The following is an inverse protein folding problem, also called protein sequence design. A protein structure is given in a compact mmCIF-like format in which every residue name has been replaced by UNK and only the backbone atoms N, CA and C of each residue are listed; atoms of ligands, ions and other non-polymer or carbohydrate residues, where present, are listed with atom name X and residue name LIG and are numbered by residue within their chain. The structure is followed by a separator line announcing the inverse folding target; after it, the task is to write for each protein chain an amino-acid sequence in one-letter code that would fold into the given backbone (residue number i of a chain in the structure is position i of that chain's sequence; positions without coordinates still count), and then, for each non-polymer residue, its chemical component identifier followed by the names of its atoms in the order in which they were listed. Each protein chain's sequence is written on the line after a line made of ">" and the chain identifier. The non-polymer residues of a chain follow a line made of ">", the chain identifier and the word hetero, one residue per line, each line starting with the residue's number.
data_IF_877305388090
#
_entry.id   IF_877305388090
#
_cell.length_a   1.000
_cell.length_b   1.000
_cell.length_c   1.000
_cell.angle_alpha   90.00
_cell.angle_beta   90.00
_cell.angle_gamma   90.00
#
_symmetry.space_group_name_H-M   'P 1'
#
loop_
_entity.id
_entity.type
_entity.pdbx_description
1 polymer ?
#
# COMPACT_ATOMS: atom_id res chain seq x y z
N UNK A 1 -39.83 -23.28 -44.30
CA UNK A 1 -41.09 -23.53 -43.85
C UNK A 1 -41.20 -22.10 -42.84
N UNK A 2 -42.34 -21.20 -42.93
CA UNK A 2 -43.39 -20.35 -43.16
C UNK A 2 -44.09 -20.25 -42.32
N UNK A 3 -44.17 -19.33 -42.01
CA UNK A 3 -46.09 -18.55 -42.33
C UNK A 3 -46.26 -18.04 -40.32
N UNK A 4 -46.84 -17.34 -40.28
CA UNK A 4 -47.11 -15.87 -41.21
C UNK A 4 -48.24 -14.81 -40.10
N UNK A 5 -47.72 -13.77 -40.25
CA UNK A 5 -48.21 -12.66 -39.62
C UNK A 5 -49.70 -12.42 -39.26
N UNK A 6 -50.41 -12.18 -38.26
CA UNK A 6 -51.72 -11.47 -38.26
C UNK A 6 -52.21 -10.18 -37.68
N UNK A 7 -52.25 -9.30 -38.66
CA UNK A 7 -52.38 -7.55 -38.16
C UNK A 7 -54.40 -8.38 -37.86
N UNK A 8 -54.38 -7.30 -36.18
CA UNK A 8 -56.38 -7.27 -36.37
C UNK A 8 -55.94 -5.43 -36.22
N UNK A 9 -56.43 -4.67 -37.19
CA UNK A 9 -57.13 -3.32 -36.62
C UNK A 9 -58.50 -3.53 -35.80
N UNK A 10 -58.15 -2.28 -34.94
CA UNK A 10 -59.80 -2.06 -34.16
C UNK A 10 -59.96 -0.73 -34.27
N UNK A 11 -61.18 -0.37 -35.13
CA UNK A 11 -61.42 0.81 -35.27
C UNK A 11 -62.07 1.69 -33.40
N UNK A 12 -61.01 2.94 -33.22
CA UNK A 12 -62.06 3.81 -32.34
C UNK A 12 -62.32 4.67 -32.47
N UNK A 13 -63.46 5.02 -31.71
CA UNK A 13 -64.79 6.39 -31.64
C UNK A 13 -64.20 7.08 -30.57
N UNK A 14 -64.24 8.49 -30.73
CA UNK A 14 -64.08 9.77 -29.79
C UNK A 14 -64.77 9.13 -28.74
N UNK A 15 -63.90 9.64 -27.51
CA UNK A 15 -63.91 9.28 -25.96
C UNK A 15 -64.21 10.96 -25.41
N UNK A 16 -65.49 11.56 -24.38
CA UNK A 16 -65.19 12.80 -24.14
C UNK A 16 -64.43 12.93 -23.01
N UNK A 17 -63.56 14.28 -23.16
CA UNK A 17 -62.98 14.60 -22.10
C UNK A 17 -63.78 14.85 -20.91
N UNK A 18 -63.23 13.71 -19.54
CA UNK A 18 -63.37 15.02 -18.54
C UNK A 18 -63.03 15.71 -17.52
N UNK A 19 -63.09 16.55 -16.50
CA UNK A 19 -62.82 17.47 -16.26
C UNK A 19 -61.47 17.18 -15.04
N UNK A 20 -60.21 18.29 -15.36
CA UNK A 20 -59.15 18.04 -14.77
C UNK A 20 -59.60 18.58 -13.24
N UNK A 21 -59.28 17.26 -12.85
CA UNK A 21 -58.97 17.52 -11.43
C UNK A 21 -57.72 18.09 -10.77
N UNK A 22 -57.32 19.28 -10.25
CA UNK A 22 -56.05 19.66 -10.01
C UNK A 22 -55.34 18.82 -8.66
N UNK A 23 -54.77 18.42 -8.46
CA UNK A 23 -54.27 17.62 -7.71
C UNK A 23 -53.17 18.31 -7.07
N UNK A 24 -53.24 18.92 -5.88
CA UNK A 24 -52.32 19.87 -5.14
C UNK A 24 -50.96 18.83 -4.50
N UNK A 25 -50.40 19.23 -5.76
CA UNK A 25 -48.81 18.46 -5.49
C UNK A 25 -48.37 18.64 -3.86
N UNK A 26 -48.39 17.78 -3.23
CA UNK A 26 -47.46 17.69 -1.47
C UNK A 26 -46.32 18.05 -2.17
N UNK A 27 -45.63 18.91 -1.34
CA UNK A 27 -44.41 18.90 -1.15
C UNK A 27 -43.83 17.76 -0.08
N UNK A 28 -43.08 17.20 -1.13
CA UNK A 28 -42.30 15.36 -0.62
C UNK A 28 -41.89 16.03 0.56
N UNK A 29 -41.96 14.83 1.34
CA UNK A 29 -40.91 15.06 2.54
C UNK A 29 -39.70 15.09 2.64
N UNK A 30 -39.05 16.40 3.01
CA UNK A 30 -37.32 16.75 2.43
C UNK A 30 -36.79 15.57 3.78
N UNK A 31 -36.45 14.53 3.10
CA UNK A 31 -35.47 13.56 3.83
C UNK A 31 -34.54 14.02 4.68
N UNK A 32 -34.01 13.22 5.79
CA UNK A 32 -33.07 13.82 7.33
C UNK A 32 -32.21 14.27 6.03
N UNK A 33 -32.00 15.62 6.35
CA UNK A 33 -30.48 16.34 5.66
C UNK A 33 -28.98 15.38 6.09
N UNK A 34 -28.23 14.92 5.20
CA UNK A 34 -27.21 14.10 5.58
C UNK A 34 -25.84 14.88 5.72
N UNK A 35 -25.98 15.14 6.97
CA UNK A 35 -24.69 15.85 7.53
C UNK A 35 -23.67 15.19 6.63
N UNK A 36 -22.65 16.57 6.04
CA UNK A 36 -21.71 15.77 5.16
C UNK A 36 -20.62 15.29 6.32
N UNK A 37 -20.00 14.19 5.83
CA UNK A 37 -19.32 12.92 6.36
C UNK A 37 -17.92 14.21 6.65
N UNK A 38 -17.58 13.93 7.49
CA UNK A 38 -15.95 14.64 7.48
C UNK A 38 -15.27 13.11 6.51
N UNK A 39 -13.93 14.08 5.89
CA UNK A 39 -13.22 12.88 5.25
C UNK A 39 -12.45 11.61 6.27
N UNK A 40 -12.43 12.09 7.48
CA UNK A 40 -11.69 10.80 8.12
C UNK A 40 -13.12 10.12 9.08
N UNK A 41 -14.20 10.64 8.81
CA UNK A 41 -15.58 9.62 9.31
C UNK A 41 -15.81 8.66 8.43
N UNK A 42 -15.65 8.96 6.73
CA UNK A 42 -15.33 8.05 5.69
C UNK A 42 -14.12 6.90 5.65
N UNK A 43 -13.08 7.36 5.79
CA UNK A 43 -11.66 6.51 5.84
C UNK A 43 -12.52 5.36 7.10
N UNK A 44 -12.86 6.02 8.40
CA UNK A 44 -13.45 4.85 9.30
C UNK A 44 -14.72 4.20 9.32
N UNK A 45 -15.42 4.57 8.59
CA UNK A 45 -16.56 3.77 7.97
C UNK A 45 -16.02 2.75 7.44
N UNK A 46 -15.49 3.34 6.14
CA UNK A 46 -14.42 2.29 5.06
C UNK A 46 -13.96 0.89 5.58
N UNK A 47 -12.95 1.69 7.10
CA UNK A 47 -12.21 0.47 7.70
C UNK A 47 -12.91 -0.26 8.44
N UNK A 48 -14.02 -0.01 8.99
CA UNK A 48 -14.66 -0.73 9.99
C UNK A 48 -15.66 -1.46 8.80
N UNK A 49 -16.08 -1.52 7.70
CA UNK A 49 -17.06 -1.86 7.08
C UNK A 49 -16.15 -3.21 6.46
N UNK A 50 -15.04 -3.22 5.66
CA UNK A 50 -14.18 -3.62 5.49
C UNK A 50 -13.26 -4.47 6.16
N UNK A 51 -12.97 -4.52 7.48
CA UNK A 51 -12.13 -5.36 8.47
C UNK A 51 -12.91 -6.33 8.91
N UNK A 52 -14.40 -6.01 8.88
CA UNK A 52 -15.97 -6.98 9.40
C UNK A 52 -15.60 -7.81 7.84
N UNK A 53 -15.88 -7.80 7.08
CA UNK A 53 -16.33 -8.55 5.96
C UNK A 53 -14.92 -9.38 5.18
N UNK A 54 -13.88 -9.31 6.08
CA UNK A 54 -12.51 -9.99 5.47
C UNK A 54 -12.39 -10.74 6.59
N UNK A 55 -12.67 -10.29 7.74
CA UNK A 55 -12.54 -11.38 9.30
C UNK A 55 -11.02 -11.07 9.42
N UNK A 56 -10.52 -12.37 10.47
CA UNK A 56 -9.43 -12.14 11.30
C UNK A 56 -9.12 -11.17 12.11
N UNK A 57 -7.75 -10.99 12.87
CA UNK A 57 -7.60 -9.98 13.54
C UNK A 57 -6.84 -8.99 13.07
N UNK A 58 -6.81 -7.52 13.33
CA UNK A 58 -6.51 -6.34 12.28
C UNK A 58 -5.79 -5.39 13.57
N UNK A 59 -4.46 -5.08 13.04
CA UNK A 59 -3.61 -3.98 13.74
C UNK A 59 -3.82 -3.43 12.67
N UNK A 60 -3.93 -1.87 12.88
CA UNK A 60 -4.16 -0.56 11.85
C UNK A 60 -3.87 0.48 12.14
N UNK A 61 -2.60 1.17 11.43
CA UNK A 61 -2.60 2.94 12.06
C UNK A 61 -2.99 3.77 10.60
N UNK A 62 -3.93 4.61 10.34
CA UNK A 62 -3.60 5.28 9.62
C UNK A 62 -4.07 6.48 9.83
N UNK A 63 -3.18 7.91 9.06
CA UNK A 63 -3.21 9.06 9.30
C UNK A 63 -3.25 9.71 8.21
N UNK A 64 -3.98 11.27 8.07
CA UNK A 64 -4.46 11.50 7.15
C UNK A 64 -4.02 13.35 7.23
N UNK A 65 -3.61 13.75 6.47
CA UNK A 65 -3.08 15.39 7.02
C UNK A 65 -4.59 15.97 6.43
N UNK A 66 -4.74 17.02 7.73
CA UNK A 66 -6.50 17.44 7.51
C UNK A 66 -5.92 18.88 6.94
N UNK A 67 -7.12 19.95 7.01
CA UNK A 67 -7.36 20.90 6.25
C UNK A 67 -5.99 22.00 6.17
N UNK A 68 -5.54 22.29 7.67
CA UNK A 68 -4.85 22.69 8.40
C UNK A 68 -3.29 22.13 7.59
N UNK A 69 -3.08 21.14 7.34
CA UNK A 69 -1.63 20.74 7.19
C UNK A 69 -1.03 20.02 8.23
N UNK A 70 -1.94 19.40 9.47
CA UNK A 70 -1.34 18.86 10.42
C UNK A 70 -1.69 17.51 10.15
N UNK A 71 -0.82 16.44 10.44
CA UNK A 71 -1.06 15.00 10.53
C UNK A 71 -2.21 14.70 11.74
N UNK A 72 -3.47 13.73 11.02
CA UNK A 72 -4.08 13.39 12.55
C UNK A 72 -4.00 11.87 11.88
N UNK A 73 -4.16 10.88 13.33
CA UNK A 73 -4.53 10.13 13.23
C UNK A 73 -5.80 9.40 12.54
N UNK A 74 -6.69 8.66 11.98
CA UNK A 74 -7.70 8.81 11.52
C UNK A 74 -8.26 7.30 11.70
N UNK A 75 -7.35 6.64 11.46
CA UNK A 75 -7.60 4.92 12.62
C UNK A 75 -5.98 4.37 13.36
N UNK A 76 -6.80 4.09 14.83
CA UNK A 76 -5.85 3.48 15.71
C UNK A 76 -6.71 2.04 15.96
N UNK A 77 -6.14 1.06 15.09
CA UNK A 77 -6.59 -0.26 15.79
C UNK A 77 -5.42 -0.95 16.41
N UNK A 78 -5.77 -1.27 17.25
CA UNK A 78 -4.72 -1.65 18.31
C UNK A 78 -3.42 -1.29 17.88
N UNK A 79 -2.57 0.29 17.42
CA UNK A 79 -1.64 0.20 16.49
C UNK A 79 -0.34 -0.05 16.93
N UNK A 80 -0.21 -0.24 18.34
CA UNK A 80 0.95 -0.64 18.97
C UNK A 80 1.23 -1.92 19.23
N UNK A 81 0.24 -3.11 19.11
CA UNK A 81 0.37 -4.14 18.83
C UNK A 81 2.03 -4.58 17.93
N UNK A 82 2.71 -5.55 19.14
CA UNK A 82 3.66 -5.96 18.46
C UNK A 82 3.40 -7.37 17.62
N UNK A 83 4.06 -7.43 16.19
CA UNK A 83 3.61 -8.34 15.62
C UNK A 83 4.46 -8.77 14.43
N UNK A 84 4.60 -9.83 13.51
CA UNK A 84 5.24 -10.12 12.72
C UNK A 84 4.93 -9.31 11.42
N UNK A 85 6.16 -8.50 11.12
CA UNK A 85 6.12 -7.17 10.26
C UNK A 85 5.67 -8.29 8.51
N UNK A 86 6.72 -9.67 8.62
CA UNK A 86 6.42 -10.39 7.67
C UNK A 86 7.09 -9.41 6.08
N UNK A 87 6.78 -8.92 5.35
CA UNK A 87 7.67 -8.76 3.92
C UNK A 87 7.46 -7.10 4.23
N UNK A 88 6.72 -6.11 5.22
CA UNK A 88 6.55 -4.85 4.95
C UNK A 88 7.59 -4.26 5.48
N UNK A 89 8.56 -5.10 6.90
CA UNK A 89 9.59 -5.29 7.33
C UNK A 89 10.95 -5.26 6.50
N UNK A 90 10.88 -5.71 5.32
CA UNK A 90 11.84 -5.10 4.31
C UNK A 90 11.85 -3.58 3.98
N UNK A 91 11.01 -2.76 4.36
CA UNK A 91 10.94 -0.63 4.63
C UNK A 91 12.45 -0.77 5.69
N UNK A 92 11.84 -1.75 7.12
CA UNK A 92 12.80 -0.93 7.44
C UNK A 92 14.40 -1.59 7.06
N UNK A 93 14.95 -2.73 6.93
CA UNK A 93 15.87 -3.17 6.24
C UNK A 93 16.50 -1.96 4.97
N UNK A 94 15.38 -1.79 4.80
CA UNK A 94 16.15 -0.29 3.60
C UNK A 94 16.75 0.48 4.22
N UNK A 95 16.28 0.82 4.99
CA UNK A 95 16.60 2.27 5.65
C UNK A 95 17.81 1.84 6.24
N UNK A 96 18.01 0.80 6.92
CA UNK A 96 19.04 0.21 7.82
C UNK A 96 20.25 0.49 6.55
N UNK A 97 20.56 0.04 5.76
CA UNK A 97 21.06 -0.17 4.35
C UNK A 97 21.42 1.38 3.78
N UNK A 98 20.35 2.02 3.90
CA UNK A 98 20.31 4.17 3.13
C UNK A 98 21.11 4.39 4.15
N UNK A 99 21.42 4.10 5.54
CA UNK A 99 21.59 4.91 6.64
C UNK A 99 23.40 4.58 6.48
N UNK A 100 23.83 3.48 6.66
CA UNK A 100 24.97 3.23 6.10
C UNK A 100 25.40 3.74 4.97
N UNK A 101 24.60 4.06 3.79
CA UNK A 101 25.20 4.48 2.66
C UNK A 101 25.49 5.87 2.72
N UNK A 102 24.09 6.64 3.61
CA UNK A 102 24.22 7.58 4.16
C UNK A 102 25.57 8.79 5.21
N UNK A 103 26.21 7.71 5.58
CA UNK A 103 27.39 7.79 6.37
C UNK A 103 28.71 7.26 5.20
N UNK A 104 28.43 7.48 4.13
CA UNK A 104 29.63 6.90 3.42
C UNK A 104 30.07 5.23 3.42
N UNK A 105 29.81 4.52 4.05
CA UNK A 105 30.19 3.18 4.56
C UNK A 105 29.68 2.10 3.39
N UNK A 106 28.49 2.42 2.59
CA UNK A 106 28.29 1.53 1.74
C UNK A 106 28.35 2.37 0.23
N UNK A 107 27.87 2.17 -0.81
CA UNK A 107 28.08 2.51 -1.93
C UNK A 107 26.77 1.56 -2.96
N UNK A 108 25.55 2.08 -3.50
CA UNK A 108 24.95 1.45 -4.44
C UNK A 108 25.21 0.99 -5.34
N UNK A 109 26.27 1.94 -6.07
CA UNK A 109 27.48 0.65 -7.32
C UNK A 109 27.70 -0.51 -6.46
N UNK A 110 28.28 -0.22 -5.30
CA UNK A 110 28.88 -1.69 -4.56
C UNK A 110 28.52 -3.15 -5.10
N UNK A 111 29.08 -3.39 -5.66
CA UNK A 111 28.91 -5.27 -5.81
C UNK A 111 29.28 -6.19 -5.17
N UNK A 112 28.09 -7.31 -5.11
CA UNK A 112 28.51 -8.08 -4.08
C UNK A 112 28.32 -9.76 -5.21
N UNK A 113 28.78 -10.60 -4.73
CA UNK A 113 28.70 -12.19 -5.41
C UNK A 113 27.42 -12.59 -5.40
N UNK A 114 26.50 -12.87 -6.11
CA UNK A 114 25.03 -13.84 -5.96
C UNK A 114 25.98 -15.27 -6.07
N UNK A 115 25.77 -15.82 -4.63
CA UNK A 115 26.18 -17.32 -4.63
C UNK A 115 25.01 -18.03 -4.37
N UNK A 116 24.97 -19.08 -4.90
CA UNK A 116 24.08 -20.19 -4.76
C UNK A 116 23.50 -20.33 -3.17
N UNK A 117 24.60 -20.47 -2.08
CA UNK A 117 24.16 -20.82 -0.80
C UNK A 117 23.05 -19.63 0.03
N UNK A 118 23.53 -18.26 -1.15
CA UNK A 118 22.44 -17.35 -0.48
C UNK A 118 21.22 -17.30 -1.35
N UNK A 119 20.46 -18.21 -2.31
CA UNK A 119 19.45 -18.34 -2.74
C UNK A 119 18.43 -18.49 -1.82
N UNK A 120 17.51 -17.75 -2.11
CA UNK A 120 15.88 -17.90 -1.16
C UNK A 120 15.03 -18.41 -1.82
N UNK A 121 13.94 -18.58 -1.83
CA UNK A 121 12.70 -19.07 -3.26
C UNK A 121 11.10 -18.45 -2.36
N UNK A 122 10.13 -18.52 -2.76
CA UNK A 122 9.44 -18.06 -2.14
C UNK A 122 8.41 -16.73 -2.86
N UNK A 123 9.63 -15.47 -2.92
CA UNK A 123 9.18 -14.40 -3.58
C UNK A 123 10.34 -13.78 -4.02
N UNK A 124 9.85 -12.93 -5.46
CA UNK A 124 11.10 -12.63 -6.26
C UNK A 124 11.60 -12.95 -7.63
N UNK A 125 12.91 -12.46 -8.17
CA UNK A 125 13.19 -13.02 -9.19
C UNK A 125 14.29 -13.38 -9.47
N UNK A 126 15.53 -13.62 -8.22
CA UNK A 126 16.78 -14.11 -8.16
C UNK A 126 17.04 -15.58 -7.85
N UNK A 127 15.95 -16.01 -7.49
CA UNK A 127 15.74 -17.40 -7.15
C UNK A 127 14.94 -18.37 -8.76
N UNK A 128 15.02 -17.51 -9.30
CA UNK A 128 14.20 -18.00 -11.12
C UNK A 128 15.50 -18.24 -12.08
N UNK A 129 16.59 -17.24 -11.53
CA UNK A 129 18.30 -18.11 -12.11
C UNK A 129 18.64 -19.49 -11.62
N UNK A 130 18.94 -19.59 -13.09
CA UNK A 130 19.62 -21.26 -12.68
C UNK A 130 21.01 -21.40 -12.96
N UNK A 131 21.51 -20.47 -13.34
CA UNK A 131 23.21 -20.34 -13.11
C UNK A 131 23.56 -18.62 -12.13
N UNK A 132 24.00 -19.26 -11.17
CA UNK A 132 24.51 -17.93 -9.97
C UNK A 132 26.06 -17.84 -9.85
N UNK A 133 26.93 -16.26 -9.76
CA UNK A 133 27.96 -16.23 -9.58
C UNK A 133 28.21 -15.04 -10.51
N UNK A 134 27.14 -13.77 -10.55
CA UNK A 134 26.50 -12.88 -10.93
C UNK A 134 27.15 -11.57 -9.76
N UNK A 135 27.65 -10.57 -10.30
CA UNK A 135 28.13 -9.44 -9.66
C UNK A 135 26.81 -8.54 -9.14
N UNK A 136 26.37 -8.70 -8.15
CA UNK A 136 24.97 -7.85 -7.95
C UNK A 136 25.13 -6.38 -6.66
N UNK A 137 25.01 -5.51 -8.15
CA UNK A 137 24.62 -3.83 -7.50
C UNK A 137 23.89 -3.95 -5.62
N UNK A 138 24.02 -3.01 -5.00
CA UNK A 138 23.74 -3.01 -3.60
C UNK A 138 21.91 -2.24 -3.94
N UNK A 139 22.36 -1.16 -5.14
CA UNK A 139 21.16 -0.84 -5.65
C UNK A 139 19.73 -1.68 -6.32
N UNK A 140 20.65 -2.54 -7.08
CA UNK A 140 19.85 -3.96 -7.58
C UNK A 140 18.74 -4.52 -6.76
N UNK A 141 19.70 -5.39 -5.60
CA UNK A 141 19.39 -6.14 -4.74
C UNK A 141 18.00 -5.59 -3.87
N UNK A 142 18.68 -3.99 -3.62
CA UNK A 142 17.10 -3.27 -2.88
C UNK A 142 16.52 -2.91 -3.94
N UNK A 143 16.33 -2.93 -5.06
CA UNK A 143 15.03 -2.60 -6.24
C UNK A 143 14.64 -3.91 -6.22
N UNK A 144 15.01 -4.84 -6.53
CA UNK A 144 14.35 -6.46 -6.05
C UNK A 144 13.68 -7.19 -4.74
N UNK A 145 14.32 -6.36 -3.79
CA UNK A 145 13.96 -6.79 -2.50
C UNK A 145 12.39 -5.50 -2.20
N UNK A 146 12.64 -4.46 -2.52
CA UNK A 146 11.37 -3.54 -2.66
C UNK A 146 10.27 -3.52 -3.35
N UNK A 147 10.31 -4.16 -5.03
CA UNK A 147 9.65 -3.19 -6.05
C UNK A 147 8.97 -5.39 -6.08
N UNK A 148 9.78 -6.63 -6.23
CA UNK A 148 9.28 -7.66 -6.30
C UNK A 148 9.27 -8.54 -4.78
N UNK A 149 9.39 -7.79 -3.88
CA UNK A 149 9.88 -8.70 -2.37
C UNK A 149 10.81 -9.64 -2.37
N UNK A 150 11.37 -9.86 -2.91
CA UNK A 150 13.02 -10.65 -3.22
C UNK A 150 13.31 -10.85 -1.92
N UNK A 151 13.38 -12.25 -2.04
CA UNK A 151 13.67 -12.88 -0.53
C UNK A 151 15.59 -13.10 -0.31
N UNK A 152 15.76 -13.39 -1.24
CA UNK A 152 17.30 -13.68 -1.90
C UNK A 152 18.19 -12.49 -1.62
N UNK A 153 17.39 -10.69 -1.69
CA UNK A 153 17.78 -9.87 -2.21
C UNK A 153 17.96 -9.92 -0.53
N UNK A 154 16.90 -9.78 0.78
CA UNK A 154 17.28 -9.68 2.27
C UNK A 154 18.37 -10.34 2.20
N UNK A 155 18.94 -11.69 1.99
CA UNK A 155 19.88 -12.41 2.42
C UNK A 155 21.08 -11.44 1.80
N UNK A 156 21.45 -10.69 0.71
CA UNK A 156 22.12 -9.77 0.12
C UNK A 156 22.11 -8.54 1.13
N UNK A 157 21.55 -8.21 1.46
CA UNK A 157 20.46 -7.03 2.79
C UNK A 157 21.92 -7.31 3.94
N UNK A 158 21.70 -8.55 4.59
CA UNK A 158 22.46 -9.06 5.69
C UNK A 158 23.93 -8.81 5.35
N UNK A 159 24.22 -9.25 4.13
CA UNK A 159 25.94 -9.13 3.91
C UNK A 159 26.54 -7.86 4.06
N UNK A 160 25.33 -6.98 3.72
CA UNK A 160 26.34 -5.57 4.06
C UNK A 160 25.93 -4.73 4.88
N UNK A 161 24.60 -4.94 5.80
CA UNK A 161 24.12 -4.61 7.27
C UNK A 161 24.25 -5.99 7.97
N UNK A 162 24.54 -6.23 9.16
CA UNK A 162 24.29 -7.68 9.94
C UNK A 162 23.34 -7.28 10.70
N UNK A 163 22.32 -8.35 10.91
CA UNK A 163 21.00 -8.09 12.08
C UNK A 163 21.22 -7.53 12.84
N UNK A 164 22.38 -7.32 13.91
CA UNK A 164 22.36 -7.05 15.06
C UNK A 164 22.93 -4.98 14.46
N UNK A 165 23.88 -5.06 13.81
CA UNK A 165 23.86 -3.71 13.29
C UNK A 165 22.40 -3.02 12.88
N UNK A 166 21.69 -3.42 11.84
CA UNK A 166 20.30 -3.54 11.50
C UNK A 166 19.53 -3.04 12.97
N UNK A 167 19.72 -3.74 13.85
CA UNK A 167 18.69 -3.14 14.86
C UNK A 167 19.20 -2.09 16.02
N UNK A 168 20.84 -2.47 15.59
CA UNK A 168 21.16 -0.72 16.33
C UNK A 168 20.99 0.39 15.47
N UNK A 169 20.59 0.78 14.18
CA UNK A 169 20.57 1.77 13.44
C UNK A 169 18.91 1.96 13.57
N UNK A 170 18.14 0.73 13.44
CA UNK A 170 16.59 0.89 13.68
C UNK A 170 16.36 1.47 15.16
N UNK A 171 16.90 1.02 15.91
CA UNK A 171 17.27 1.20 17.96
C UNK A 171 17.55 3.22 17.92
N UNK A 172 18.75 3.66 17.04
CA UNK A 172 19.52 5.24 16.94
C UNK A 172 18.00 6.07 16.60
N UNK A 173 17.48 5.08 14.92
CA UNK A 173 16.54 6.23 14.82
C UNK A 173 15.20 6.38 15.33
N UNK A 174 14.53 5.60 16.91
CA UNK A 174 13.93 5.67 17.49
C UNK A 174 13.08 4.64 17.58
N UNK A 175 12.62 3.63 16.98
CA UNK A 175 12.29 2.42 16.91
C UNK A 175 12.61 1.20 18.21
N UNK A 176 11.27 1.54 18.80
CA UNK A 176 11.57 0.44 20.27
C UNK A 176 11.11 -1.22 19.82
N UNK A 177 10.26 -1.26 19.11
CA UNK A 177 10.05 -2.32 18.63
C UNK A 177 9.91 -3.28 17.06
N UNK A 178 10.40 -2.26 16.33
CA UNK A 178 10.45 -2.26 15.14
C UNK A 178 12.36 -3.18 14.93
N UNK A 179 12.48 -4.35 14.64
CA UNK A 179 13.93 -5.19 14.61
C UNK A 179 13.78 -6.28 13.63
N UNK A 180 15.16 -6.89 13.08
CA UNK A 180 14.92 -8.56 12.76
C UNK A 180 15.39 -9.26 13.85
N UNK A 181 15.32 -9.99 13.91
CA UNK A 181 15.32 -11.29 14.25
C UNK A 181 16.99 -12.16 13.85
N UNK A 182 17.88 -11.50 14.74
CA UNK A 182 19.13 -12.56 14.55
C UNK A 182 18.62 -13.90 14.82
N UNK A 183 19.79 -14.97 13.93
CA UNK A 183 20.09 -16.18 13.97
C UNK A 183 21.86 -16.23 13.61
N UNK A 184 22.16 -18.09 14.26
CA UNK A 184 23.51 -17.92 14.35
C UNK A 184 24.46 -17.36 13.44
N UNK A 185 24.01 -17.19 12.18
CA UNK A 185 24.97 -16.30 10.78
C UNK A 185 24.69 -14.95 11.04
N UNK A 186 25.34 -14.27 11.62
CA UNK A 186 25.27 -12.70 11.58
C UNK A 186 24.48 -11.96 10.59
N UNK A 187 24.99 -12.45 9.65
CA UNK A 187 24.77 -12.23 8.25
C UNK A 187 23.09 -12.75 7.69
N UNK A 188 22.54 -13.41 8.48
CA UNK A 188 20.99 -14.00 8.14
C UNK A 188 20.11 -13.26 9.40
N UNK A 189 19.23 -13.19 9.05
CA UNK A 189 17.83 -12.63 10.29
C UNK A 189 16.63 -13.31 9.45
N UNK A 190 15.53 -13.31 10.36
CA UNK A 190 14.17 -13.38 10.34
C UNK A 190 14.21 -11.98 10.31
N UNK A 191 12.61 -11.49 9.47
CA UNK A 191 12.21 -10.01 8.83
C UNK A 191 11.89 -9.93 10.17
N UNK A 192 11.18 -10.25 11.38
CA UNK A 192 10.93 -10.19 12.91
C UNK A 192 9.91 -9.30 12.97
N UNK A 193 9.49 -8.55 13.66
CA UNK A 193 8.72 -7.47 14.33
C UNK A 193 9.05 -5.90 14.46
N UNK A 194 7.00 -5.45 14.48
CA UNK A 194 6.89 -4.10 14.30
C UNK A 194 6.14 -3.63 14.44
N UNK A 195 5.42 -2.33 14.61
CA UNK A 195 3.94 -2.03 15.24
C UNK A 195 3.50 -1.27 14.02
N UNK A 196 2.11 -1.15 13.72
CA UNK A 196 1.37 -0.48 13.21
C UNK A 196 2.14 1.07 12.86
N UNK A 197 2.06 1.26 13.96
CA UNK A 197 2.81 2.91 14.58
C UNK A 197 4.05 3.24 14.32
N UNK A 198 4.85 2.48 14.43
CA UNK A 198 6.00 2.14 14.04
C UNK A 198 6.83 2.59 12.68
N UNK A 199 5.84 1.69 11.64
CA UNK A 199 5.83 1.79 10.27
C UNK A 199 5.06 2.86 9.88
N UNK A 200 4.38 3.24 10.60
CA UNK A 200 3.87 4.28 10.14
C UNK A 200 4.53 5.77 10.10
N UNK A 201 5.20 5.72 11.43
CA UNK A 201 6.33 6.44 11.58
C UNK A 201 7.32 6.61 10.61
N UNK A 202 8.14 5.39 10.48
CA UNK A 202 8.88 5.49 9.21
C UNK A 202 8.34 5.63 7.89
N UNK A 203 7.51 5.39 7.71
CA UNK A 203 6.85 5.78 6.11
C UNK A 203 6.80 7.42 5.84
N UNK A 204 6.09 7.98 7.14
CA UNK A 204 5.94 9.20 7.67
C UNK A 204 7.58 10.18 7.29
N UNK A 205 8.44 9.27 8.19
CA UNK A 205 9.76 10.25 8.34
C UNK A 205 10.32 9.63 7.07
N UNK A 206 10.30 8.59 6.33
CA UNK A 206 10.83 8.72 4.81
C UNK A 206 10.31 9.67 3.91
N UNK A 207 8.86 9.80 3.24
CA UNK A 207 8.33 10.64 2.90
C UNK A 207 8.56 12.29 2.48
N UNK A 208 8.48 12.28 4.00
CA UNK A 208 9.42 14.03 4.73
C UNK A 208 10.89 14.19 4.15
N UNK A 209 11.60 12.82 4.21
CA UNK A 209 13.28 13.30 3.75
C UNK A 209 14.13 13.46 5.39
N UNK A 210 13.26 12.24 6.57
CA UNK A 210 14.19 13.20 7.77
C UNK A 210 14.51 12.36 8.09
N UNK A 211 14.70 10.52 8.06
CA UNK A 211 15.00 8.99 8.40
C UNK A 211 16.15 9.21 8.08
N UNK A 212 16.42 9.33 6.36
CA UNK A 212 17.62 8.97 5.77
C UNK A 212 17.75 10.30 5.07
N UNK A 213 18.37 10.40 4.18
CA UNK A 213 18.95 11.64 3.23
C UNK A 213 17.95 11.58 1.95
N UNK A 214 17.55 12.94 1.32
CA UNK A 214 16.64 13.40 0.50
C UNK A 214 17.14 12.36 -0.45
N UNK A 215 18.29 11.87 -1.01
CA UNK A 215 18.61 11.67 -1.82
C UNK A 215 18.18 9.94 -1.89
N UNK A 216 18.31 9.07 -0.72
CA UNK A 216 18.45 7.91 -0.38
C UNK A 216 16.71 7.52 -0.66
N UNK A 217 15.78 9.00 0.46
CA UNK A 217 14.37 8.74 0.45
C UNK A 217 14.11 8.78 -0.94
N UNK A 218 14.39 9.69 -1.71
CA UNK A 218 13.80 9.55 -3.22
C UNK A 218 14.24 8.48 -3.94
N UNK A 219 14.79 7.69 -3.95
CA UNK A 219 15.28 5.99 -3.95
C UNK A 219 14.39 4.94 -4.09
N UNK A 220 14.52 4.77 -2.44
CA UNK A 220 13.59 4.42 -2.05
C UNK A 220 12.15 4.46 -2.33
N UNK A 221 11.90 5.52 -2.05
CA UNK A 221 10.19 6.23 -3.02
C UNK A 221 10.27 5.80 -4.18
N UNK A 222 11.05 6.18 -5.01
CA UNK A 222 10.75 5.79 -6.53
C UNK A 222 10.57 3.92 -6.91
N UNK A 223 11.37 3.31 -6.38
CA UNK A 223 11.22 1.97 -6.30
C UNK A 223 9.48 1.82 -5.64
N UNK A 224 9.35 2.18 -4.88
CA UNK A 224 7.58 1.65 -3.86
C UNK A 224 6.46 2.23 -4.73
N UNK A 225 6.82 3.56 -5.73
CA UNK A 225 6.01 4.16 -6.32
C UNK A 225 5.80 3.15 -8.02
N UNK A 226 6.88 2.65 -8.09
CA UNK A 226 7.07 2.42 -9.42
C UNK A 226 5.66 1.60 -9.69
N UNK A 227 4.74 1.78 -10.92
CA UNK A 227 3.72 1.30 -11.34
C UNK A 227 2.95 -0.40 -11.78
N UNK A 228 4.55 -1.09 -11.62
CA UNK A 228 4.35 -1.95 -11.96
C UNK A 228 4.73 -3.18 -10.59
N UNK A 229 4.88 -2.53 -9.77
CA UNK A 229 5.37 -3.28 -8.41
C UNK A 229 3.67 -3.64 -7.83
N UNK A 230 3.93 -4.11 -6.73
CA UNK A 230 2.43 -4.63 -6.02
C UNK A 230 1.26 -3.79 -6.45
N UNK A 231 0.52 -4.18 -6.71
CA UNK A 231 -0.80 -3.96 -6.83
C UNK A 231 -2.48 -4.53 -6.84
N UNK A 232 -2.73 -5.93 -5.91
CA UNK A 232 -3.12 -6.31 -5.86
C UNK A 232 -4.15 -6.04 -4.27
N UNK A 233 -3.42 -5.08 -3.37
CA UNK A 233 -3.86 -4.70 -2.53
C UNK A 233 -4.24 -3.23 -2.96
N UNK A 234 -3.84 -2.04 -2.50
CA UNK A 234 -4.67 -0.83 -2.20
C UNK A 234 -4.46 -0.20 -3.32
N UNK A 235 -3.47 -0.48 -4.43
CA UNK A 235 -3.41 0.23 -5.22
C UNK A 235 -4.15 -0.81 -6.81
N UNK A 236 -4.93 -1.58 -6.25
CA UNK A 236 -5.70 -2.15 -7.21
C UNK A 236 -6.50 -1.69 -8.32
N UNK A 237 -7.68 -0.85 -7.57
CA UNK A 237 -8.98 0.12 -8.02
C UNK A 237 -8.21 1.27 -8.30
N UNK A 238 -7.02 1.32 -9.06
CA UNK A 238 -5.90 2.83 -9.35
C UNK A 238 -6.15 2.57 -10.61
N UNK A 239 -5.90 3.75 -11.67
CA UNK A 239 -5.17 3.87 -13.15
C UNK A 239 -3.74 4.07 -12.23
N UNK A 240 -2.89 4.11 -14.13
CA UNK A 240 -1.56 4.19 -13.99
C UNK A 240 -1.07 5.36 -12.94
N UNK A 241 -1.38 6.66 -13.74
CA UNK A 241 -1.26 7.87 -12.99
C UNK A 241 -1.67 8.02 -11.61
N UNK A 242 -2.88 6.94 -10.92
CA UNK A 242 -3.15 7.05 -9.71
C UNK A 242 -1.93 5.91 -8.69
N UNK A 243 -1.56 5.17 -9.36
CA UNK A 243 -0.56 4.20 -8.94
C UNK A 243 0.53 4.82 -8.42
N UNK A 244 1.27 5.94 -9.45
CA UNK A 244 2.40 6.49 -9.09
C UNK A 244 2.72 7.53 -7.98
N UNK A 245 1.56 7.63 -7.75
CA UNK A 245 1.13 8.22 -6.41
C UNK A 245 1.21 7.81 -4.77
N UNK A 246 1.16 6.38 -5.17
CA UNK A 246 1.02 5.38 -4.22
C UNK A 246 2.37 4.77 -4.13
N UNK A 247 3.13 5.06 -2.97
CA UNK A 247 4.20 4.62 -2.75
C UNK A 247 3.57 2.76 -1.31
N UNK A 248 3.65 1.82 -1.89
CA UNK A 248 3.11 0.32 -0.88
C UNK A 248 4.55 -0.40 -0.92
N UNK A 249 4.33 -1.30 0.43
CA UNK A 249 4.57 -1.98 0.17
C UNK A 249 3.57 -3.55 0.88
N UNK A 250 4.03 -5.03 0.60
CA UNK A 250 3.03 -5.62 0.90
C UNK A 250 4.00 -6.48 1.71
N UNK A 251 3.17 -7.58 2.58
CA UNK A 251 3.88 -8.58 3.38
C UNK A 251 2.70 -9.60 3.54
N UNK A 252 3.29 -10.51 3.50
CA UNK A 252 2.29 -12.20 3.63
C UNK A 252 2.82 -13.36 3.54
N UNK A 253 2.01 -14.15 4.48
CA UNK A 253 2.89 -15.47 4.99
C UNK A 253 1.59 -16.11 5.87
N UNK A 254 1.45 -17.21 6.77
CA UNK A 254 0.86 -17.78 7.57
C UNK A 254 1.75 -18.51 8.44
N UNK A 255 1.07 -18.58 9.55
CA UNK A 255 1.41 -19.51 10.68
C UNK A 255 0.41 -20.71 11.23
N UNK A 256 0.62 -20.84 12.25
CA UNK A 256 -0.61 -21.44 13.00
C UNK A 256 -1.90 -21.07 13.59
N UNK A 257 -2.01 -19.67 13.68
CA UNK A 257 -2.95 -19.14 13.60
C UNK A 257 -3.93 -18.72 12.52
N UNK A 258 -3.30 -18.69 10.88
CA UNK A 258 -3.72 -18.47 10.02
C UNK A 258 -3.19 -17.65 9.12
N UNK A 259 -3.28 -17.41 8.20
CA UNK A 259 -2.77 -16.17 7.30
C UNK A 259 -2.78 -15.19 7.36
N UNK A 260 -1.76 -14.44 7.02
CA UNK A 260 -1.59 -12.86 7.38
C UNK A 260 -1.40 -12.02 6.05
N UNK A 261 -1.96 -11.00 5.81
CA UNK A 261 -2.03 -10.82 4.77
C UNK A 261 -1.85 -8.83 5.34
N UNK A 262 -0.61 -8.28 5.04
CA UNK A 262 -0.29 -6.88 5.26
C UNK A 262 0.16 -6.09 4.29
N UNK A 263 -0.01 -4.74 4.26
CA UNK A 263 -0.02 -4.01 3.57
C UNK A 263 0.52 -2.21 4.22
N UNK A 264 1.64 -1.54 4.15
CA UNK A 264 1.97 -0.54 4.43
C UNK A 264 2.12 0.38 3.56
N UNK A 265 1.76 1.77 3.21
CA UNK A 265 2.48 2.67 2.97
C UNK A 265 2.39 4.16 2.48
N UNK A 266 2.37 4.56 1.54
CA UNK A 266 2.34 6.30 1.73
C UNK A 266 1.19 6.78 0.14
N UNK A 267 0.05 7.86 0.17
CA UNK A 267 -0.13 8.71 -0.48
C UNK A 267 0.38 9.66 -0.69
N UNK A 268 0.30 10.39 -1.92
CA UNK A 268 0.61 11.48 -2.25
C UNK A 268 -0.31 12.15 -3.11
N UNK A 269 -0.44 13.84 -2.70
CA UNK A 269 -0.89 14.98 -3.54
C UNK A 269 -0.76 14.58 -4.91
N UNK A 270 -1.66 15.46 -5.71
CA UNK A 270 -0.90 16.35 -7.47
C UNK A 270 0.48 16.96 -7.48
N UNK A 271 0.44 17.08 -6.19
CA UNK A 271 1.74 18.37 -6.52
C UNK A 271 3.05 17.36 -6.05
N UNK A 272 2.73 16.25 -5.36
CA UNK A 272 3.90 15.43 -5.20
C UNK A 272 3.87 15.30 -3.17
N UNK A 273 3.12 16.19 -2.84
CA UNK A 273 3.07 16.36 -1.16
C UNK A 273 2.91 14.86 -0.27
N UNK A 274 3.34 14.69 0.37
CA UNK A 274 3.01 12.74 1.57
C UNK A 274 1.55 13.60 1.65
N UNK A 275 0.72 13.20 1.96
CA UNK A 275 -0.91 13.44 2.47
C UNK A 275 -2.05 12.53 3.29
N UNK A 276 -1.49 10.80 3.21
CA UNK A 276 -1.87 9.86 3.54
C UNK A 276 -0.94 8.87 3.92
N UNK A 277 -0.62 8.65 5.24
CA UNK A 277 -0.23 7.01 5.38
C UNK A 277 -0.94 5.50 5.69
N UNK A 278 -0.39 4.84 5.67
CA UNK A 278 -1.13 3.71 6.31
C UNK A 278 -0.18 2.30 6.62
N UNK A 279 -0.71 1.80 7.82
CA UNK A 279 0.20 0.07 7.98
C UNK A 279 -1.11 -0.25 8.35
N UNK A 280 -1.70 -1.16 7.54
CA UNK A 280 -2.97 -1.91 7.63
C UNK A 280 -2.41 -3.89 7.86
N UNK A 281 -2.43 -4.53 9.21
CA UNK A 281 -1.88 -5.86 8.99
C UNK A 281 -3.30 -6.54 9.47
N UNK A 282 -3.25 -7.69 9.09
CA UNK A 282 -4.14 -8.54 9.19
C UNK A 282 -3.94 -10.07 9.43
N UNK A 283 -4.12 -10.44 10.60
CA UNK A 283 -3.53 -12.05 10.89
C UNK A 283 -4.67 -12.38 11.05
N UNK A 284 -4.53 -14.07 11.15
CA UNK A 284 -5.23 -15.19 11.81
C UNK A 284 -6.48 -15.10 10.52
N UNK A 285 -6.18 -15.01 9.43
CA UNK A 285 -7.38 -14.87 8.73
C UNK A 285 -7.29 -16.54 7.81
N UNK A 286 -8.08 -16.89 7.38
CA UNK A 286 -8.72 -18.18 6.39
C UNK A 286 -7.85 -18.46 5.00
N UNK A 287 -7.98 -19.21 4.55
CA UNK A 287 -7.07 -18.82 3.17
C UNK A 287 -5.78 -18.94 2.52
N UNK A 288 -5.02 -20.08 3.12
CA UNK A 288 -3.78 -19.85 3.99
C UNK A 288 -3.04 -19.87 2.36
N UNK A 289 -3.69 -20.26 1.39
CA UNK A 289 -2.68 -20.85 -0.06
C UNK A 289 -3.09 -19.58 -1.00
N UNK A 290 -3.73 -18.57 -0.49
CA UNK A 290 -4.24 -17.61 -1.46
C UNK A 290 -3.50 -16.18 -1.43
N UNK A 291 -2.66 -16.23 -1.54
CA UNK A 291 -1.83 -14.98 -1.85
C UNK A 291 -2.36 -13.56 -2.47
N UNK A 292 -3.14 -13.81 -3.22
CA UNK A 292 -3.53 -13.39 -4.96
C UNK A 292 -3.90 -12.10 -4.24
N UNK A 293 -5.27 -11.37 -5.63
CA UNK A 293 -6.20 -10.17 -5.37
C UNK A 293 -7.29 -10.84 -5.08
N UNK A 294 -7.65 -12.31 -5.00
CA UNK A 294 -8.91 -12.70 -4.38
C UNK A 294 -8.85 -13.05 -3.02
N UNK A 295 -7.44 -12.86 -2.10
CA UNK A 295 -8.13 -13.09 -0.75
C UNK A 295 -8.99 -12.29 -0.13
N UNK A 296 -9.45 -12.42 0.88
CA UNK A 296 -10.88 -11.18 1.49
C UNK A 296 -10.01 -9.97 1.83
N UNK A 297 -8.84 -10.27 2.74
CA UNK A 297 -8.05 -9.33 3.06
C UNK A 297 -7.56 -8.20 2.19
N UNK A 298 -6.93 -9.06 0.85
CA UNK A 298 -6.51 -8.12 -0.14
C UNK A 298 -7.65 -7.61 -0.93
N UNK A 299 -8.80 -8.01 -0.90
CA UNK A 299 -9.84 -7.35 -1.38
C UNK A 299 -9.98 -6.17 -0.29
N UNK A 300 -9.90 -6.35 0.67
CA UNK A 300 -10.49 -4.65 1.42
C UNK A 300 -9.41 -3.93 1.43
N UNK A 301 -7.71 -4.21 1.29
CA UNK A 301 -6.83 -3.16 1.14
C UNK A 301 -7.17 -2.73 -0.10
N UNK A 302 -7.62 -3.11 -1.23
CA UNK A 302 -8.09 -2.82 -2.23
C UNK A 302 -9.51 -1.55 -2.41
N UNK A 303 -10.51 -2.25 -1.45
CA UNK A 303 -11.32 -1.60 -1.41
C UNK A 303 -10.92 0.10 -0.65
N UNK A 304 -10.49 0.01 0.76
CA UNK A 304 -9.69 0.70 1.57
C UNK A 304 -8.88 2.02 0.33
N UNK A 305 -8.09 1.52 -0.15
CA UNK A 305 -7.10 2.29 -1.15
C UNK A 305 -7.91 2.77 -1.99
N UNK A 306 -8.94 2.69 -2.50
CA UNK A 306 -10.07 3.58 -3.55
C UNK A 306 -10.56 4.65 -2.56
N UNK A 307 -11.43 4.54 -1.81
CA UNK A 307 -11.62 4.83 -0.61
C UNK A 307 -10.80 6.27 0.15
N UNK A 308 -9.59 5.93 0.49
CA UNK A 308 -8.01 6.76 1.02
C UNK A 308 -7.78 7.71 0.22
N UNK A 309 -8.06 7.15 -1.29
CA UNK A 309 -7.33 7.87 -2.60
C UNK A 309 -8.01 9.26 -2.89
N UNK A 310 -9.40 8.42 -3.28
CA UNK A 310 -10.68 9.48 -3.25
C UNK A 310 -10.92 10.51 -2.45
N UNK A 311 -10.83 10.05 -1.13
CA UNK A 311 -10.77 11.03 -0.18
C UNK A 311 -9.68 12.49 0.00
N UNK A 312 -8.72 11.85 -0.36
CA UNK A 312 -7.37 12.61 -0.46
C UNK A 312 -7.66 13.62 -1.74
N UNK A 313 -8.25 13.05 -2.90
CA UNK A 313 -8.12 13.96 -3.98
C UNK A 313 -9.53 14.74 -3.44
N UNK A 314 -10.35 14.87 -3.07
CA UNK A 314 -11.51 15.72 -2.66
C UNK A 314 -11.04 16.79 -1.77
N UNK A 315 -10.03 16.48 -0.84
CA UNK A 315 -9.42 17.38 0.30
C UNK A 315 -8.22 18.53 -0.25
N UNK A 316 -7.78 17.61 -1.22
CA UNK A 316 -6.65 18.40 -1.60
C UNK A 316 -7.07 19.44 -2.78
N UNK A 317 -7.82 19.11 -4.01
CA UNK A 317 -8.80 19.82 -4.45
C UNK A 317 -9.32 21.28 -4.31
N UNK A 318 -9.87 21.10 -3.20
CA UNK A 318 -10.46 22.27 -2.59
C UNK A 318 -9.20 23.12 -2.14
N UNK A 319 -8.10 23.26 -2.30
CA UNK A 319 -6.78 23.78 -1.73
C UNK A 319 -5.99 24.40 -2.95
N UNK A 320 -5.71 23.46 -3.97
CA UNK A 320 -4.94 23.57 -4.88
C UNK A 320 -5.83 24.26 -6.00
N UNK A 321 -5.86 25.46 -6.63
CA UNK A 321 -5.64 25.65 -7.91
C UNK A 321 -4.20 25.07 -8.48
N UNK A 322 -4.46 23.84 -9.48
CA UNK A 322 -3.46 23.24 -10.01
C UNK A 322 -2.19 23.47 -10.69
N UNK A 323 -1.40 23.38 -9.99
CA UNK A 323 -0.28 24.04 -10.51
C UNK A 323 0.47 22.63 -11.21
N UNK A 324 0.87 22.93 -12.21
CA UNK A 324 1.12 21.50 -13.51
C UNK A 324 1.96 19.81 -12.42
N UNK A 325 1.25 19.14 -13.01
CA UNK A 325 1.54 17.85 -12.94
C UNK A 325 3.00 17.11 -12.89
N UNK A 326 3.86 17.03 -12.01
CA UNK A 326 4.86 15.89 -12.44
C UNK A 326 4.60 15.00 -13.65
N UNK A 327 5.59 15.02 -14.27
CA UNK A 327 5.63 14.50 -15.06
C UNK A 327 5.11 13.03 -15.63
N UNK A 328 3.73 12.89 -16.01
CA UNK A 328 3.73 11.58 -15.71
C UNK A 328 4.50 10.78 -16.56
N UNK A 329 4.55 9.28 -15.66
CA UNK A 329 5.46 8.31 -16.09
C UNK A 329 4.99 7.92 -17.87
N UNK A 330 5.76 8.20 -18.56
CA UNK A 330 5.43 7.60 -20.11
C UNK A 330 6.28 7.08 -20.51
N UNK A 331 5.90 5.55 -20.52
CA UNK A 331 6.66 4.44 -20.78
C UNK A 331 7.80 4.53 -22.09
N UNK A 332 8.89 4.67 -22.16
CA UNK A 332 9.40 4.38 -23.35
C UNK A 332 9.26 2.78 -23.94
N UNK A 333 8.76 2.25 -24.93
CA UNK A 333 8.93 1.60 -25.82
C UNK A 333 10.46 1.28 -26.11
N UNK A 334 10.88 0.60 -25.65
CA UNK A 334 12.68 -0.04 -25.37
C UNK A 334 13.03 0.26 -27.18
N UNK A 335 13.93 1.14 -27.25
CA UNK A 335 14.80 1.53 -28.98
C UNK A 335 15.64 2.46 -28.49
#
# INVERSE_FOLDING_TARGET
>A
MGAAAAALAATGGPAAAAPATTVAVGRAPVGPSRVPRTPQAVIQQAYATQKARAGGVWHSHIAMVNAAGTLETVVADDADRVTHGYSVQKLAVAVAVMDKIDRGQLRLDQKLDLTADIILGGTGIYFLHTVWGDDITVANFLTAMLLVSDNTAVRMCGRVVPALEINEILASLGFTHTRVEPVANPNRFFLGVTTPRETHDLLWRLANKTIVTPRSADFLLGILRWINGYHDGVRRNMSSAERSRVATKYGADFDDLGAARHEAGIMFDAAGAPTLTYAMFADSLADLDNYGATHPAVQAHAALGRVMFDTIATTTNRTAKARHSVDPFRPVSGG
#
